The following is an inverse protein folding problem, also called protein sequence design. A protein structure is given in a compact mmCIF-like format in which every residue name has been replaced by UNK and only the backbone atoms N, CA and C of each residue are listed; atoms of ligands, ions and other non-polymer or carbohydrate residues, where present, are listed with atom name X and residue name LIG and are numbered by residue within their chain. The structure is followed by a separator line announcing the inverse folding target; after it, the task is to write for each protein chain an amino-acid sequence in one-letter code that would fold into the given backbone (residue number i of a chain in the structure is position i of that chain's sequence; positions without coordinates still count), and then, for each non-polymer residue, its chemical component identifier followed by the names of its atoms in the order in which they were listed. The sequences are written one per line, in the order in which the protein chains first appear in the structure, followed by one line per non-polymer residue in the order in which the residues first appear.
data_IF_316207750235
#
_entry.id   IF_316207750235
#
_cell.length_a   1.000
_cell.length_b   1.000
_cell.length_c   1.000
_cell.angle_alpha   90.00
_cell.angle_beta   90.00
_cell.angle_gamma   90.00
#
_symmetry.space_group_name_H-M   'P 1'
#
loop_
_entity.id
_entity.type
_entity.pdbx_description
1 polymer ?
#
# COMPACT_ATOMS: atom_id res chain seq x y z
N UNK A 1 -11.52 -4.35 9.54
CA UNK A 1 -12.06 -3.45 8.32
C UNK A 1 -12.16 -3.71 7.23
N UNK A 2 -13.19 -3.45 6.37
CA UNK A 2 -13.49 -3.94 4.60
C UNK A 2 -13.86 -2.60 4.08
N UNK A 3 -13.36 -2.79 3.21
CA UNK A 3 -13.83 -1.34 2.06
C UNK A 3 -15.08 -1.68 1.20
N UNK A 4 -15.98 -0.44 1.82
CA UNK A 4 -17.33 -0.48 1.41
C UNK A 4 -18.11 0.38 -0.13
N UNK A 5 -16.72 -0.51 -1.37
CA UNK A 5 -17.11 -0.42 -2.39
C UNK A 5 -16.48 -1.35 -3.51
N UNK A 6 -17.07 -1.44 -4.38
CA UNK A 6 -16.54 -2.81 -5.61
C UNK A 6 -15.00 -2.96 -5.53
N UNK A 7 -14.54 -4.03 -5.32
CA UNK A 7 -13.79 -4.73 -5.42
C UNK A 7 -13.40 -5.52 -6.53
N UNK A 8 -12.23 -5.43 -7.32
CA UNK A 8 -11.85 -6.72 -8.38
C UNK A 8 -10.61 -7.51 -7.43
N UNK A 9 -10.98 -8.68 -7.15
CA UNK A 9 -9.91 -9.54 -6.21
C UNK A 9 -9.08 -10.01 -7.44
N UNK A 10 -7.79 -10.41 -7.11
CA UNK A 10 -6.87 -11.65 -7.70
C UNK A 10 -7.41 -12.32 -9.27
N UNK A 11 -8.03 -12.67 -8.61
CA UNK A 11 -8.63 -14.15 -9.59
C UNK A 11 -9.82 -13.68 -10.48
N UNK A 12 -10.37 -12.39 -10.12
CA UNK A 12 -11.39 -11.92 -11.39
C UNK A 12 -10.72 -10.52 -12.12
N UNK A 13 -9.38 -10.57 -11.85
CA UNK A 13 -8.78 -9.27 -12.46
C UNK A 13 -8.67 -9.72 -13.93
N UNK A 14 -8.53 -9.15 -14.92
CA UNK A 14 -8.25 -9.34 -16.19
C UNK A 14 -7.56 -7.68 -16.87
N UNK A 15 -7.33 -8.18 -18.16
CA UNK A 15 -6.70 -6.83 -18.80
C UNK A 15 -5.38 -6.22 -18.00
N UNK A 16 -5.39 -5.12 -18.32
CA UNK A 16 -4.52 -3.86 -17.04
C UNK A 16 -4.45 -4.36 -15.62
N UNK A 17 -5.61 -4.33 -15.08
CA UNK A 17 -5.31 -4.82 -13.52
C UNK A 17 -5.11 -5.77 -12.86
N UNK A 18 -5.14 -7.48 -14.36
CA UNK A 18 -4.21 -8.42 -13.86
C UNK A 18 -2.76 -8.00 -13.86
N UNK A 19 -2.68 -7.38 -14.75
CA UNK A 19 -0.88 -7.20 -14.81
C UNK A 19 -0.14 -6.38 -13.64
N UNK A 20 -1.06 -5.46 -13.09
CA UNK A 20 0.00 -5.17 -11.94
C UNK A 20 -0.18 -5.58 -10.75
N UNK A 21 -1.48 -6.63 -10.53
CA UNK A 21 -1.41 -7.66 -9.72
C UNK A 21 -0.09 -8.36 -10.05
N UNK A 22 -0.02 -9.18 -11.06
CA UNK A 22 1.15 -9.92 -11.20
C UNK A 22 2.63 -9.13 -11.21
N UNK A 23 3.15 -7.93 -11.43
CA UNK A 23 4.17 -7.28 -10.81
C UNK A 23 4.49 -7.38 -9.82
N UNK A 24 3.46 -6.82 -8.91
CA UNK A 24 2.94 -6.74 -7.32
C UNK A 24 3.46 -7.43 -6.53
N UNK A 25 3.12 -9.15 -7.20
CA UNK A 25 3.10 -10.34 -6.21
C UNK A 25 4.85 -10.60 -6.72
N UNK A 26 5.07 -10.62 -7.55
CA UNK A 26 6.56 -10.82 -8.27
C UNK A 26 7.62 -9.92 -7.41
N UNK A 27 7.32 -8.52 -7.40
CA UNK A 27 8.27 -7.72 -6.88
C UNK A 27 7.94 -7.63 -5.22
N UNK A 28 6.87 -8.18 -4.40
CA UNK A 28 6.60 -7.96 -3.48
C UNK A 28 5.76 -8.87 -2.46
N UNK A 29 5.73 -9.85 -2.91
CA UNK A 29 4.82 -11.33 -2.69
C UNK A 29 3.39 -11.25 -2.48
N UNK A 30 2.58 -10.15 -2.22
CA UNK A 30 1.20 -9.73 -2.00
C UNK A 30 0.68 -8.43 -2.49
N UNK A 31 -0.30 -8.36 -3.31
CA UNK A 31 -0.94 -7.21 -3.58
C UNK A 31 -1.52 -6.34 -1.64
N UNK A 32 -0.76 -5.71 -1.16
CA UNK A 32 -1.96 -5.08 -0.21
C UNK A 32 -3.06 -4.22 -0.17
N UNK A 33 -3.92 -4.61 0.53
CA UNK A 33 -5.28 -3.99 0.62
C UNK A 33 -5.65 -2.90 -0.33
N UNK A 34 -4.69 -1.66 0.19
CA UNK A 34 -4.92 -0.40 0.00
C UNK A 34 -4.73 -0.28 -2.06
N UNK A 35 -4.21 -1.52 -2.67
CA UNK A 35 -3.87 -1.52 -3.91
C UNK A 35 -5.11 -2.13 -3.80
N UNK A 36 -5.88 -2.97 -4.13
CA UNK A 36 -6.94 -4.12 -4.65
C UNK A 36 -8.18 -2.64 -4.06
N UNK A 37 -8.72 -2.31 -3.36
CA UNK A 37 -9.62 -0.50 -3.28
C UNK A 37 -9.61 -0.10 -4.18
N UNK A 38 -8.47 0.44 -4.98
CA UNK A 38 -7.90 1.25 -6.01
C UNK A 38 -8.11 0.65 -7.29
N UNK A 39 -8.92 -1.11 -7.18
CA UNK A 39 -8.78 -2.23 -8.48
C UNK A 39 -10.01 -1.33 -9.71
N UNK A 40 -10.87 -0.49 -9.21
CA UNK A 40 -11.38 0.29 -10.47
C UNK A 40 -10.89 1.21 -11.05
N UNK A 41 -9.55 1.87 -11.13
CA UNK A 41 -8.89 2.57 -11.76
C UNK A 41 -7.81 1.65 -11.28
N UNK A 42 -7.00 0.68 -12.43
CA UNK A 42 -6.00 0.32 -12.27
C UNK A 42 -4.47 1.64 -12.24
N UNK A 43 -4.80 2.55 -13.14
CA UNK A 43 -4.15 3.27 -13.21
C UNK A 43 -3.70 4.14 -11.66
N UNK A 44 -4.43 4.00 -11.16
CA UNK A 44 -3.71 4.97 -9.72
C UNK A 44 -3.39 4.26 -8.49
N UNK A 45 -2.83 2.70 -8.77
CA UNK A 45 -2.50 1.73 -8.58
C UNK A 45 -0.97 1.97 -8.79
N UNK A 46 -0.13 2.06 -9.89
CA UNK A 46 0.70 2.38 -10.63
C UNK A 46 1.51 3.49 -9.53
N UNK A 47 0.68 4.59 -10.04
CA UNK A 47 0.75 6.01 -9.12
C UNK A 47 1.20 5.93 -8.06
N UNK A 48 0.28 5.41 -7.15
CA UNK A 48 -0.21 4.86 -5.76
C UNK A 48 2.05 4.35 -5.68
N UNK A 49 1.67 3.83 -6.19
CA UNK A 49 3.17 2.60 -5.57
C UNK A 49 4.38 3.38 -5.95
N UNK A 50 3.97 4.37 -7.25
CA UNK A 50 5.47 5.22 -7.65
C UNK A 50 5.94 5.92 -6.11
N UNK A 51 4.88 6.84 -6.29
CA UNK A 51 4.70 7.72 -4.86
C UNK A 51 5.78 6.87 -3.41
N UNK A 52 4.75 6.03 -3.30
CA UNK A 52 5.26 4.98 -2.00
C UNK A 52 6.41 5.09 -1.97
N UNK A 53 6.80 4.52 -3.02
CA UNK A 53 8.54 3.76 -3.13
C UNK A 53 8.87 4.98 -3.17
N UNK A 54 9.34 6.13 -3.54
CA UNK A 54 10.08 7.44 -3.85
C UNK A 54 9.76 7.95 -2.04
N UNK A 55 8.60 8.16 -1.79
CA UNK A 55 8.96 8.91 -0.14
C UNK A 55 9.36 7.31 1.10
N UNK A 56 9.11 6.07 0.82
CA UNK A 56 9.52 5.04 1.89
C UNK A 56 11.02 4.38 1.59
N UNK A 57 11.71 5.14 -0.14
CA UNK A 57 12.70 3.82 0.13
C UNK A 57 13.72 4.77 -0.78
N UNK A 58 13.40 5.87 -1.38
CA UNK A 58 14.50 6.68 -1.43
C UNK A 58 15.54 7.20 -0.51
N UNK A 59 16.93 7.74 -0.87
CA UNK A 59 17.93 7.95 0.24
C UNK A 59 17.49 9.23 0.89
N UNK A 60 17.19 9.21 1.71
CA UNK A 60 17.16 10.44 2.92
C UNK A 60 17.86 10.49 4.07
N UNK A 61 17.78 11.43 4.66
CA UNK A 61 18.16 11.94 6.21
C UNK A 61 17.24 10.79 7.26
N UNK A 62 15.82 10.59 7.06
CA UNK A 62 15.20 9.35 7.86
C UNK A 62 15.45 8.61 7.37
N UNK A 63 15.63 6.96 8.70
CA UNK A 63 15.48 5.95 7.95
C UNK A 63 14.70 5.63 7.79
N UNK A 64 13.96 4.28 7.03
CA UNK A 64 12.59 3.76 6.90
C UNK A 64 11.50 3.97 7.97
N UNK A 65 12.43 3.23 9.56
CA UNK A 65 11.58 3.16 10.89
C UNK A 65 11.52 4.77 11.23
N UNK A 66 11.77 5.82 10.88
CA UNK A 66 11.46 7.37 10.93
C UNK A 66 10.85 7.35 10.62
N UNK A 67 10.39 7.28 8.94
CA UNK A 67 8.94 7.29 7.94
C UNK A 67 8.06 6.66 8.74
N UNK A 68 7.85 5.06 8.85
CA UNK A 68 7.26 4.27 9.26
C UNK A 68 6.55 4.71 10.54
N UNK A 69 7.11 4.95 11.66
CA UNK A 69 6.78 5.74 12.70
C UNK A 69 6.04 6.70 12.63
N UNK A 70 6.52 8.23 11.79
CA UNK A 70 4.99 9.23 11.43
C UNK A 70 4.42 8.80 10.85
N UNK A 71 4.27 7.88 9.92
CA UNK A 71 2.70 7.67 9.21
C UNK A 71 2.31 6.75 10.77
N UNK A 72 2.55 6.21 11.49
CA UNK A 72 2.06 5.24 12.57
C UNK A 72 1.09 6.82 13.77
N UNK A 73 1.83 7.82 14.13
CA UNK A 73 1.55 8.65 14.70
C UNK A 73 0.25 9.65 14.44
N UNK A 74 0.60 10.27 13.02
CA UNK A 74 -0.10 10.54 12.04
C UNK A 74 -1.43 9.96 11.56
N UNK A 75 -1.08 8.54 11.37
CA UNK A 75 -2.55 7.34 11.14
C UNK A 75 -3.89 7.58 12.83
N UNK A 76 -2.62 7.40 13.53
CA UNK A 76 -3.50 7.28 14.84
C UNK A 76 -4.53 9.02 15.30
N UNK A 77 -3.67 9.73 14.90
CA UNK A 77 -4.45 11.43 14.67
C UNK A 77 -5.39 11.54 14.18
N UNK A 78 -5.60 10.82 13.03
CA UNK A 78 -6.44 10.91 11.90
C UNK A 78 -7.66 9.50 12.28
N UNK A 79 -7.32 8.73 12.99
CA UNK A 79 -8.69 7.68 12.99
C UNK A 79 -8.03 6.61 11.94
N UNK A 80 -7.33 6.29 11.36
CA UNK A 80 -6.86 5.45 10.39
C UNK A 80 -6.60 4.35 10.89
N UNK A 81 -7.47 3.12 10.85
CA UNK A 81 -6.96 2.02 11.76
C UNK A 81 -6.21 1.68 10.91
N UNK A 82 -6.68 0.99 9.79
CA UNK A 82 -5.73 0.31 8.27
C UNK A 82 -4.80 1.28 8.59
N UNK A 83 -4.32 2.20 8.36
CA UNK A 83 -3.06 2.61 8.15
C UNK A 83 -2.13 2.81 9.42
N UNK A 84 -2.93 2.65 10.86
CA UNK A 84 -2.01 2.77 11.89
C UNK A 84 -1.57 1.11 11.62
N UNK A 85 -2.45 0.01 11.57
CA UNK A 85 -2.03 -1.12 11.79
C UNK A 85 -1.10 -1.55 10.71
N UNK A 86 -0.91 -1.37 9.42
CA UNK A 86 -0.56 -1.51 8.52
C UNK A 86 1.25 -1.04 8.69
N UNK A 87 1.06 0.23 9.27
CA UNK A 87 2.49 0.79 9.19
C UNK A 87 3.32 0.20 10.87
N UNK A 88 2.21 0.08 11.77
CA UNK A 88 3.12 -0.24 12.60
C UNK A 88 3.45 -1.79 12.55
N UNK A 89 2.78 -2.91 12.01
CA UNK A 89 3.61 -3.82 11.37
C UNK A 89 4.55 -3.63 10.31
N UNK A 90 5.24 -2.86 9.33
CA UNK A 90 5.98 -2.64 9.37
C UNK A 90 7.21 -1.83 10.13
N UNK A 91 6.83 -1.34 11.02
CA UNK A 91 7.64 -0.32 11.93
C UNK A 91 8.64 -1.88 12.75
N UNK A 92 7.44 -2.29 13.62
CA UNK A 92 7.77 -3.46 14.16
C UNK A 92 8.91 -5.08 13.29
N UNK A 93 9.50 -4.72 12.26
CA UNK A 93 10.50 -5.26 11.38
C UNK A 93 11.88 -4.48 11.15
N UNK A 94 11.49 -2.95 12.26
CA UNK A 94 12.93 -2.48 12.30
C UNK A 94 13.71 -2.49 13.87
#
# INVERSE_FOLDING_TARGET
MVARIKITDYREASGRLLEIYHDMIRKRGKPAEVHKIQSLRPVSIAKHIDLYLDIMFSKSDLSRADREMMAVVFSIKNGCEYCRLHRAEALNQY
#
